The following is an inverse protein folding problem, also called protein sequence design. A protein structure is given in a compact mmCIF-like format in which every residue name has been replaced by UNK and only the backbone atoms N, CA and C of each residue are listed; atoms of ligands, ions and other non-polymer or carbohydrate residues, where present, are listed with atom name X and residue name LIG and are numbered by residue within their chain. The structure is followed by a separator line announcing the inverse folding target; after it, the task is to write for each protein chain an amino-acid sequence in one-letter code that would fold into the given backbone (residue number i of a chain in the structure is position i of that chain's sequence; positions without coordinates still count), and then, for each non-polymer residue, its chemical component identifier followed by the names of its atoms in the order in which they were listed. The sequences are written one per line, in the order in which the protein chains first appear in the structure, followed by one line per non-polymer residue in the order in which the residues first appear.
data_IF_932310570485
#
_entry.id   IF_932310570485
#
_cell.length_a   1.000
_cell.length_b   1.000
_cell.length_c   1.000
_cell.angle_alpha   90.00
_cell.angle_beta   90.00
_cell.angle_gamma   90.00
#
_symmetry.space_group_name_H-M   'P 1'
#
loop_
_entity.id
_entity.type
_entity.pdbx_description
1 polymer ?
#
# COMPACT_ATOMS: atom_id res chain seq x y z
N UNK A 1 -12.76 9.47 -8.43
CA UNK A 1 -12.50 9.21 -6.94
C UNK A 1 -13.52 8.61 -6.29
N UNK A 2 -12.87 7.52 -5.49
CA UNK A 2 -13.57 6.00 -4.85
C UNK A 2 -13.85 6.96 -3.34
N UNK A 3 -14.87 6.00 -2.57
CA UNK A 3 -14.90 6.48 -1.64
C UNK A 3 -13.72 6.26 -0.74
N UNK A 4 -13.28 7.46 0.15
CA UNK A 4 -12.00 7.50 0.85
C UNK A 4 -12.27 5.86 1.93
N UNK A 5 -12.83 5.29 2.28
CA UNK A 5 -13.24 4.24 3.09
C UNK A 5 -12.49 2.91 1.97
N UNK A 6 -13.28 2.90 0.73
CA UNK A 6 -12.93 2.15 0.09
C UNK A 6 -11.49 2.30 -0.37
N UNK A 7 -10.79 2.79 -0.89
CA UNK A 7 -9.41 3.73 -1.19
C UNK A 7 -8.46 2.95 0.18
N UNK A 8 -8.82 3.13 1.31
CA UNK A 8 -8.04 2.55 2.07
C UNK A 8 -8.32 0.62 2.53
N UNK A 9 -9.67 0.38 2.31
CA UNK A 9 -9.41 -1.56 1.96
C UNK A 9 -8.33 -1.53 0.48
N UNK A 10 -8.77 -0.78 -0.11
CA UNK A 10 -7.53 -1.46 -1.24
C UNK A 10 -6.30 -1.63 -1.06
N UNK A 11 -6.07 -0.61 -0.58
CA UNK A 11 -4.42 0.08 -0.15
C UNK A 11 -4.13 -1.09 0.82
N UNK A 12 -4.57 -1.58 1.71
CA UNK A 12 -4.31 -2.49 3.20
C UNK A 12 -3.97 -3.35 2.27
N UNK A 13 -4.81 -4.40 1.55
CA UNK A 13 -4.74 -5.38 0.36
C UNK A 13 -3.46 -4.93 -0.56
N UNK A 14 -3.17 -4.20 -1.01
CA UNK A 14 -2.90 -3.92 -2.51
C UNK A 14 -2.19 -2.46 -2.24
N UNK A 15 -0.71 -2.04 -1.43
CA UNK A 15 -0.52 -0.90 -1.19
C UNK A 15 -0.14 -0.16 -2.44
N UNK A 16 -0.54 1.04 -2.80
CA UNK A 16 -0.64 2.10 -4.33
C UNK A 16 -1.63 1.78 -4.93
N UNK A 17 -2.73 0.79 -4.91
CA UNK A 17 -3.44 0.74 -5.60
C UNK A 17 -4.91 1.71 -5.50
N UNK A 18 -5.17 1.95 -3.91
CA UNK A 18 -6.11 3.17 -3.37
C UNK A 18 -5.73 4.61 -3.90
N UNK A 19 -4.51 5.21 -3.63
CA UNK A 19 -4.04 5.97 -4.25
C UNK A 19 -4.15 6.48 -5.74
N UNK A 20 -3.79 4.99 -6.43
CA UNK A 20 -4.55 5.60 -7.76
C UNK A 20 -5.58 5.99 -7.85
N UNK A 21 -6.56 4.82 -7.64
CA UNK A 21 -7.82 4.97 -7.65
C UNK A 21 -8.80 6.31 -7.00
N UNK A 22 -7.19 7.24 -6.42
CA UNK A 22 -7.73 8.92 -5.90
C UNK A 22 -7.23 9.46 -6.96
N UNK A 23 -6.59 9.55 -7.78
CA UNK A 23 -6.28 10.09 -8.65
C UNK A 23 -4.52 10.11 -8.55
N UNK A 24 -4.08 9.88 -7.31
CA UNK A 24 -2.81 10.36 -7.20
C UNK A 24 -1.69 8.78 -7.44
N UNK A 25 -1.87 8.54 -9.11
CA UNK A 25 -1.07 7.64 -9.93
C UNK A 25 0.60 7.29 -9.72
N UNK A 26 1.30 8.69 -9.66
CA UNK A 26 2.67 8.28 -9.33
C UNK A 26 2.85 8.15 -8.17
N UNK A 27 2.07 8.33 -6.99
CA UNK A 27 2.21 8.57 -5.40
C UNK A 27 2.05 7.08 -5.68
N UNK A 28 1.29 5.98 -6.14
CA UNK A 28 0.11 5.03 -5.93
C UNK A 28 1.69 3.82 -6.66
N UNK A 29 2.13 4.52 -7.70
CA UNK A 29 2.99 3.63 -8.08
C UNK A 29 4.46 3.39 -7.08
N UNK A 30 4.75 4.40 -6.98
CA UNK A 30 5.89 4.39 -5.76
C UNK A 30 5.47 3.37 -4.57
N UNK A 31 4.17 3.26 -4.41
CA UNK A 31 4.00 2.89 -3.10
C UNK A 31 3.85 1.50 -3.63
N UNK A 32 3.22 1.21 -4.67
CA UNK A 32 2.82 -0.82 -5.49
C UNK A 32 4.79 -1.27 -5.31
N UNK A 33 5.17 -0.50 -5.82
CA UNK A 33 7.26 -0.97 -5.87
C UNK A 33 7.46 -1.32 -4.66
N UNK A 34 7.54 0.03 -3.77
CA UNK A 34 7.64 -0.76 -2.32
C UNK A 34 7.31 -1.86 -1.44
N UNK A 35 5.93 -1.83 -1.95
CA UNK A 35 5.05 -3.68 -1.43
C UNK A 35 5.63 -4.45 -2.31
N UNK A 36 6.18 -4.74 -3.48
CA UNK A 36 6.32 -5.64 -4.29
C UNK A 36 7.90 -6.12 -3.68
N UNK A 37 8.84 -4.59 -3.31
CA UNK A 37 9.90 -5.32 -2.80
C UNK A 37 9.73 -6.02 -1.70
N UNK A 38 9.15 -5.38 -0.44
CA UNK A 38 8.77 -6.27 0.32
C UNK A 38 7.99 -7.43 0.45
N UNK A 39 7.39 -7.98 0.08
CA UNK A 39 6.80 -8.86 -0.38
C UNK A 39 8.49 -10.09 -1.35
N UNK A 40 8.84 -9.44 -1.85
CA UNK A 40 10.44 -10.40 -2.45
C UNK A 40 11.20 -10.57 -0.64
N UNK A 41 11.47 -9.36 0.06
CA UNK A 41 12.70 -9.51 1.09
C UNK A 41 11.47 -10.27 1.85
N UNK A 42 10.59 -10.45 2.31
CA UNK A 42 9.62 -11.09 3.15
C UNK A 42 9.83 -12.56 2.69
N UNK A 43 9.87 -13.03 1.17
CA UNK A 43 10.18 -14.30 0.39
C UNK A 43 11.55 -14.37 1.00
N UNK A 44 12.43 -13.48 0.16
CA UNK A 44 14.14 -14.50 0.27
C UNK A 44 15.05 -13.75 2.02
N UNK A 45 14.63 -13.30 2.75
CA UNK A 45 15.35 -12.73 3.67
C UNK A 45 15.15 -13.19 5.05
N UNK A 46 13.56 -12.87 5.67
CA UNK A 46 13.27 -13.70 6.62
C UNK A 46 11.62 -13.22 6.89
N UNK A 47 11.13 -14.36 7.66
CA UNK A 47 9.40 -14.15 7.91
C UNK A 47 9.31 -12.73 8.82
N UNK A 48 10.40 -12.39 9.41
CA UNK A 48 10.40 -11.47 10.07
C UNK A 48 9.73 -9.82 9.63
N UNK A 49 10.57 -9.49 8.26
CA UNK A 49 9.71 -8.41 7.05
C UNK A 49 8.48 -8.15 6.95
N UNK A 50 7.60 -9.92 7.15
CA UNK A 50 6.28 -9.18 7.34
C UNK A 50 5.77 -8.56 8.13
N UNK A 51 6.62 -8.42 9.52
CA UNK A 51 5.65 -6.74 10.33
C UNK A 51 6.22 -5.88 9.40
N UNK A 52 7.51 -5.36 9.17
CA UNK A 52 7.50 -4.23 8.34
C UNK A 52 6.57 -4.10 6.87
N UNK A 53 5.89 -5.20 6.29
CA UNK A 53 4.95 -5.01 5.28
C UNK A 53 3.75 -4.72 5.70
N UNK A 54 3.48 -5.43 6.89
CA UNK A 54 1.92 -5.22 7.69
C UNK A 54 1.82 -3.57 7.80
N UNK A 55 2.92 -3.23 8.84
CA UNK A 55 2.83 -1.69 9.06
C UNK A 55 2.97 -0.62 7.74
N UNK A 56 3.78 -0.97 6.81
CA UNK A 56 3.34 -0.39 5.45
C UNK A 56 2.30 -0.14 4.52
N UNK A 57 1.61 -1.55 4.71
CA UNK A 57 0.36 -1.88 4.08
C UNK A 57 -0.70 -0.93 5.23
N UNK A 58 -0.69 -0.67 6.24
CA UNK A 58 -1.50 0.03 7.02
C UNK A 58 -1.05 1.53 6.77
N UNK A 59 0.20 1.38 6.60
CA UNK A 59 0.29 3.21 6.23
C UNK A 59 -0.03 3.66 5.14
N UNK A 60 -0.01 2.87 3.67
CA UNK A 60 -0.84 2.74 2.96
C UNK A 60 -1.96 2.68 2.89
N UNK A 61 -2.74 2.07 3.65
CA UNK A 61 -4.01 2.52 3.70
C UNK A 61 -4.36 4.04 4.18
N UNK A 62 -3.94 4.15 5.57
CA UNK A 62 -4.62 5.27 6.06
C UNK A 62 -3.98 6.52 5.26
N UNK A 63 -2.94 6.74 4.41
CA UNK A 63 -2.58 7.61 3.00
C UNK A 63 -3.53 7.95 2.07
N UNK A 64 -4.15 6.26 1.44
CA UNK A 64 -5.38 6.40 0.72
C UNK A 64 -6.62 6.91 1.22
N UNK A 65 -6.72 6.83 2.46
CA UNK A 65 -8.11 7.12 3.45
C UNK A 65 -7.80 9.23 3.34
N UNK A 66 -6.96 9.66 3.56
CA UNK A 66 -6.49 10.67 3.93
C UNK A 66 -7.14 11.68 2.71
N UNK A 67 -6.83 10.94 1.31
CA UNK A 67 -6.63 11.73 0.05
C UNK A 67 -7.96 11.56 -0.65
N UNK A 68 -8.90 10.83 -0.11
CA UNK A 68 -10.23 10.88 -0.66
C UNK A 68 -11.40 11.68 0.13
#
# INVERSE_FOLDING_TARGET
MVSPIVAAIISLFLPGIGQVVQGETQKGIIMFVIALVLAVLTSMVSSMVSFISLIFAIYAAYDAYKMG
#
